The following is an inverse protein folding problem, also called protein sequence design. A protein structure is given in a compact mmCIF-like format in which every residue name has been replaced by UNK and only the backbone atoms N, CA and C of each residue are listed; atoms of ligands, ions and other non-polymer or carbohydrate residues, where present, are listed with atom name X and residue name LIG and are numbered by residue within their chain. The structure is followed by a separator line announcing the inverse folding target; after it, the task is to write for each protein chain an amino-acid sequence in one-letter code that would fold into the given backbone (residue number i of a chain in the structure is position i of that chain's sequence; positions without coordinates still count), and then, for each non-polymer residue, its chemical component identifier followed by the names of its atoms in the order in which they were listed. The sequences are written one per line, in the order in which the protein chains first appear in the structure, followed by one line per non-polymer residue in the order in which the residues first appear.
data_IF_451292811414
#
_entry.id   IF_451292811414
#
_cell.length_a   1.000
_cell.length_b   1.000
_cell.length_c   1.000
_cell.angle_alpha   90.00
_cell.angle_beta   90.00
_cell.angle_gamma   90.00
#
_symmetry.space_group_name_H-M   'P 1'
#
loop_
_entity.id
_entity.type
_entity.pdbx_description
1 polymer ?
#
# COMPACT_ATOMS: atom_id res chain seq x y z
N UNK A 1 -8.57 4.49 2.47
CA UNK A 1 -7.36 3.47 2.80
C UNK A 1 -5.77 3.25 2.00
N UNK A 2 -5.03 3.21 2.89
CA UNK A 2 -3.84 3.10 1.91
C UNK A 2 -3.46 1.44 2.56
N UNK A 3 -2.40 0.73 0.99
CA UNK A 3 -1.75 -0.24 0.58
C UNK A 3 -0.25 0.73 1.49
N UNK A 4 0.58 -0.31 1.99
CA UNK A 4 1.72 0.08 2.68
C UNK A 4 2.57 -0.65 2.20
N UNK A 5 3.57 -1.31 1.25
CA UNK A 5 4.53 -1.98 0.86
C UNK A 5 5.64 -1.60 1.19
N UNK A 6 6.63 -2.38 2.20
CA UNK A 6 8.05 -2.31 2.07
C UNK A 6 9.04 -3.47 0.90
N UNK A 7 9.95 -2.78 0.71
CA UNK A 7 10.80 -3.61 -0.15
C UNK A 7 12.17 -3.47 -0.14
N UNK A 8 12.89 -4.61 -0.59
CA UNK A 8 14.37 -4.30 -0.66
C UNK A 8 15.13 -5.58 -1.96
N UNK A 9 15.94 -4.84 -2.01
CA UNK A 9 16.37 -5.06 -2.98
C UNK A 9 15.41 -6.43 -4.33
N UNK A 10 14.09 -5.79 -4.68
CA UNK A 10 13.09 -6.61 -5.52
C UNK A 10 12.60 -5.59 -6.40
N UNK A 11 12.86 -4.85 -7.13
CA UNK A 11 12.61 -3.46 -7.73
C UNK A 11 11.54 -3.97 -8.68
N UNK A 12 12.21 -5.35 -9.72
CA UNK A 12 11.09 -6.25 -10.82
C UNK A 12 9.80 -6.51 -9.90
N UNK A 13 9.39 -6.90 -8.70
CA UNK A 13 8.54 -7.58 -8.38
C UNK A 13 7.76 -6.42 -7.81
N UNK A 14 8.37 -5.45 -6.71
CA UNK A 14 7.36 -4.33 -6.84
C UNK A 14 7.19 -3.43 -7.60
N UNK A 15 7.53 -3.35 -8.83
CA UNK A 15 7.02 -2.35 -10.22
C UNK A 15 5.87 -3.07 -11.08
N UNK A 16 5.95 -4.70 -10.84
CA UNK A 16 4.77 -5.52 -11.34
C UNK A 16 3.74 -5.34 -9.94
N UNK A 17 4.20 -5.42 -8.56
CA UNK A 17 2.84 -4.91 -7.72
C UNK A 17 2.06 -3.64 -8.18
N UNK A 18 2.96 -2.66 -8.52
CA UNK A 18 2.58 -1.25 -8.28
C UNK A 18 1.71 -0.99 -9.72
N UNK A 19 2.41 -1.50 -10.68
CA UNK A 19 1.64 -1.79 -11.87
C UNK A 19 0.16 -2.21 -11.87
N UNK A 20 0.35 -3.59 -11.56
CA UNK A 20 -1.98 -4.47 -11.38
C UNK A 20 -2.21 -3.75 -10.46
N UNK A 21 -1.46 -3.02 -8.98
CA UNK A 21 -2.35 -2.36 -7.98
C UNK A 21 -2.58 -1.23 -9.34
N UNK A 22 -1.82 -0.20 -9.68
CA UNK A 22 -2.84 0.58 -10.60
C UNK A 22 -3.48 0.52 -11.61
N UNK A 23 -3.77 -0.55 -12.26
CA UNK A 23 -4.59 -1.23 -13.30
C UNK A 23 -5.90 -1.27 -12.72
N UNK A 24 -6.04 -2.13 -11.46
CA UNK A 24 -7.12 -2.63 -11.31
C UNK A 24 -7.83 -1.81 -10.05
N UNK A 25 -7.10 -1.06 -9.47
CA UNK A 25 -8.08 -0.26 -8.50
C UNK A 25 -7.66 1.33 -8.62
N UNK A 26 -6.26 1.70 -9.19
CA UNK A 26 -6.09 3.05 -8.96
C UNK A 26 -6.45 3.97 -10.30
N UNK A 27 -6.69 3.29 -11.26
CA UNK A 27 -7.60 3.65 -12.61
C UNK A 27 -8.95 3.04 -12.79
N UNK A 28 -9.69 2.49 -11.60
CA UNK A 28 -10.83 2.46 -11.93
C UNK A 28 -11.67 3.42 -11.47
N UNK A 29 -12.75 4.14 -11.87
CA UNK A 29 -13.45 4.85 -11.19
C UNK A 29 -14.06 4.44 -9.99
N UNK A 30 -14.56 3.22 -9.63
CA UNK A 30 -15.07 3.07 -8.50
C UNK A 30 -14.49 3.13 -6.96
N UNK A 31 -12.84 2.63 -7.64
CA UNK A 31 -12.14 2.62 -6.16
C UNK A 31 -10.81 3.51 -6.03
N UNK A 32 -10.37 4.42 -7.34
CA UNK A 32 -9.33 5.85 -7.50
C UNK A 32 -9.07 6.27 -6.30
N UNK A 33 -9.98 7.39 -5.59
CA UNK A 33 -10.38 7.80 -4.80
C UNK A 33 -10.35 7.00 -3.17
N UNK A 34 -10.78 6.04 -3.49
CA UNK A 34 -11.10 4.82 -1.91
C UNK A 34 -9.79 4.15 -1.42
N UNK A 35 -8.50 4.41 -2.47
CA UNK A 35 -7.39 3.45 -1.84
C UNK A 35 -5.93 4.71 -2.29
N UNK A 36 -4.80 4.19 -1.64
CA UNK A 36 -3.69 4.91 -1.76
C UNK A 36 -2.83 3.83 -1.62
N UNK A 37 -1.68 3.92 -2.50
CA UNK A 37 -0.53 3.05 -2.48
C UNK A 37 0.74 3.51 -1.98
N UNK A 38 1.24 3.14 -1.06
CA UNK A 38 2.87 3.75 0.01
C UNK A 38 3.42 2.55 -0.46
N UNK A 39 4.85 2.79 -1.39
CA UNK A 39 5.71 1.67 -1.49
C UNK A 39 7.07 2.22 -0.64
N UNK A 40 7.76 1.86 0.31
CA UNK A 40 8.63 2.39 0.90
C UNK A 40 9.94 1.31 0.70
N UNK A 41 10.96 1.62 -0.29
CA UNK A 41 11.90 1.06 -0.64
C UNK A 41 13.00 1.19 0.27
N UNK A 42 14.07 0.58 0.97
CA UNK A 42 14.64 0.23 1.91
C UNK A 42 15.73 -0.35 0.82
N UNK A 43 16.08 -0.08 -0.42
CA UNK A 43 17.20 -0.85 -1.29
C UNK A 43 17.87 0.05 -2.02
N UNK A 44 18.43 -0.54 -3.19
CA UNK A 44 18.49 0.39 -4.72
C UNK A 44 17.28 1.64 -4.57
N UNK A 45 17.91 2.50 -4.70
CA UNK A 45 16.58 3.40 -5.22
C UNK A 45 15.74 3.04 -6.55
N UNK A 46 14.71 3.78 -6.34
CA UNK A 46 13.72 3.02 -7.11
C UNK A 46 13.03 4.43 -7.96
N UNK A 47 13.59 4.66 -9.18
CA UNK A 47 12.50 5.64 -10.09
C UNK A 47 11.77 5.58 -10.90
N UNK A 48 10.32 5.44 -9.95
CA UNK A 48 8.97 5.29 -10.21
C UNK A 48 8.69 6.83 -10.12
N UNK A 49 7.88 7.66 -10.82
CA UNK A 49 6.87 8.73 -10.74
C UNK A 49 5.82 8.80 -9.39
N UNK A 50 5.58 9.19 -8.48
CA UNK A 50 4.76 9.38 -7.91
C UNK A 50 3.62 9.90 -8.48
N UNK A 51 2.34 9.60 -8.08
CA UNK A 51 0.72 10.05 -9.27
C UNK A 51 -0.37 9.40 -9.17
N UNK A 52 -0.94 9.34 -9.45
CA UNK A 52 -2.95 8.17 -9.43
C UNK A 52 -2.71 7.31 -7.90
N UNK A 53 -2.48 8.82 -7.08
CA UNK A 53 -2.65 7.80 -5.88
C UNK A 53 -1.57 6.98 -5.41
N UNK A 54 -0.26 6.82 -6.09
CA UNK A 54 1.16 6.52 -5.62
C UNK A 54 2.08 6.87 -5.35
N UNK A 55 2.61 7.20 -3.92
CA UNK A 55 4.03 7.29 -3.29
C UNK A 55 5.07 6.43 -3.49
N UNK A 56 5.88 6.68 -4.00
CA UNK A 56 7.46 6.17 -3.86
C UNK A 56 8.03 6.72 -2.90
N UNK A 57 8.73 5.93 -1.61
CA UNK A 57 9.80 6.69 -0.96
C UNK A 57 11.15 5.92 -1.04
N UNK A 58 12.08 6.27 -1.71
CA UNK A 58 13.43 5.50 -0.86
C UNK A 58 14.06 5.78 0.42
N UNK A 59 14.22 4.93 0.84
CA UNK A 59 14.47 4.69 2.91
C UNK A 59 15.62 4.40 3.12
N UNK A 60 16.43 4.41 4.23
CA UNK A 60 17.41 3.85 4.45
C UNK A 60 16.89 2.24 4.87
N UNK A 61 18.03 1.60 4.73
CA UNK A 61 17.75 0.18 5.54
C UNK A 61 17.90 -0.26 6.38
N UNK A 62 16.12 0.09 7.00
CA UNK A 62 16.28 -0.23 8.69
C UNK A 62 15.39 -1.29 8.81
N UNK A 63 15.24 -2.25 8.04
CA UNK A 63 14.64 -3.38 8.05
C UNK A 63 13.26 -3.06 8.00
N UNK A 64 12.25 -4.30 8.01
CA UNK A 64 10.87 -4.74 7.26
C UNK A 64 10.17 -3.99 8.40
N UNK A 65 10.44 -3.78 9.77
CA UNK A 65 9.80 -2.72 10.83
C UNK A 65 9.81 -1.36 10.47
N UNK A 66 10.82 -0.47 9.76
CA UNK A 66 11.22 0.36 9.36
C UNK A 66 10.89 0.80 8.10
N UNK A 67 10.31 -0.20 7.53
CA UNK A 67 9.84 0.37 6.27
C UNK A 67 8.14 0.44 6.29
N UNK A 68 7.67 -0.42 7.24
CA UNK A 68 6.38 -0.30 7.49
C UNK A 68 6.05 0.87 8.31
N UNK A 69 7.05 0.97 9.03
CA UNK A 69 6.72 2.07 10.13
C UNK A 69 6.85 3.73 9.64
N UNK A 70 7.53 3.76 8.66
CA UNK A 70 7.76 4.84 7.32
C UNK A 70 6.46 4.87 6.68
N UNK A 71 6.11 3.78 6.30
CA UNK A 71 4.78 4.01 5.24
C UNK A 71 3.54 4.11 6.20
N UNK A 72 3.43 3.79 7.79
CA UNK A 72 1.98 4.25 8.28
C UNK A 72 2.45 5.66 8.47
N UNK A 73 3.59 6.09 9.00
CA UNK A 73 3.70 7.59 9.27
C UNK A 73 3.08 8.50 7.84
N UNK A 74 3.42 8.00 6.85
CA UNK A 74 3.02 8.76 5.85
C UNK A 74 1.77 8.69 5.01
N UNK A 75 1.18 7.27 5.47
CA UNK A 75 -0.19 7.50 5.40
C UNK A 75 -1.39 8.12 6.16
N UNK A 76 -0.49 8.31 7.95
CA UNK A 76 -0.97 9.56 8.78
C UNK A 76 -1.20 10.91 8.40
N UNK A 77 -0.31 11.13 7.04
CA UNK A 77 -0.06 13.09 6.86
C UNK A 77 -1.54 12.53 5.35
N UNK A 78 -1.90 11.81 4.86
CA UNK A 78 -3.30 12.00 4.37
C UNK A 78 -4.25 12.11 4.71
N UNK A 79 -5.07 13.28 5.15
CA UNK A 79 -6.13 13.79 5.49
C UNK A 79 -7.70 12.30 5.21
N UNK A 80 -7.49 11.47 4.53
CA UNK A 80 -8.80 10.74 4.33
C UNK A 80 -8.33 9.35 4.50
N UNK A 81 -7.03 8.95 4.86
CA UNK A 81 -6.73 7.57 5.30
C UNK A 81 -7.07 7.31 6.65
N UNK A 82 -7.74 6.45 7.17
CA UNK A 82 -8.50 5.95 8.19
C UNK A 82 -8.06 4.69 8.47
N UNK A 83 -7.50 3.50 7.57
CA UNK A 83 -7.10 2.67 7.82
C UNK A 83 -6.03 2.17 6.97
N UNK A 84 -4.90 1.39 7.06
CA UNK A 84 -3.84 0.98 6.82
C UNK A 84 -3.82 -0.61 6.39
N UNK A 85 -3.70 -1.15 5.43
CA UNK A 85 -2.91 -2.34 5.08
C UNK A 85 -2.06 -2.44 4.75
N UNK A 86 -1.29 -3.40 5.57
CA UNK A 86 0.44 -3.86 5.21
C UNK A 86 0.44 -4.76 4.49
N UNK A 87 1.00 -5.09 3.36
CA UNK A 87 1.14 -6.29 2.25
C UNK A 87 2.81 -6.29 2.01
N UNK A 88 3.10 -6.85 1.22
CA UNK A 88 4.86 -7.77 0.81
C UNK A 88 4.36 -7.28 -0.58
N UNK A 89 5.81 -7.11 -0.73
CA UNK A 89 6.41 -6.54 -2.24
C UNK A 89 5.73 -7.98 -3.17
N UNK A 90 5.71 -8.79 -3.47
CA UNK A 90 5.63 -10.10 -3.69
C UNK A 90 4.17 -10.24 -4.22
N UNK A 91 3.48 -10.13 -5.60
CA UNK A 91 2.41 -9.76 -5.95
C UNK A 91 0.96 -10.61 -5.93
N UNK A 92 1.58 -11.76 -4.86
CA UNK A 92 0.68 -13.10 -4.24
C UNK A 92 -1.01 -12.26 -3.69
N UNK A 93 -0.78 -11.37 -3.52
CA UNK A 93 -2.18 -10.55 -3.08
C UNK A 93 -2.71 -10.54 -4.11
N UNK A 94 -4.43 -11.06 -4.07
CA UNK A 94 -5.27 -11.35 -4.97
C UNK A 94 -5.91 -9.94 -4.31
N UNK A 95 -6.60 -8.98 -5.76
CA UNK A 95 -6.89 -7.86 -5.51
C UNK A 95 -8.43 -8.27 -4.67
N UNK A 96 -9.10 -9.06 -4.95
CA UNK A 96 -10.28 -9.23 -4.51
C UNK A 96 -10.49 -9.07 -2.64
N UNK A 97 -9.31 -10.23 -2.47
CA UNK A 97 -9.01 -9.81 -0.63
C UNK A 97 -8.73 -8.66 -0.40
N UNK A 98 -8.08 -7.60 -0.97
CA UNK A 98 -7.56 -6.00 -0.49
C UNK A 98 -9.36 -5.63 -0.64
N UNK A 99 -10.20 -5.75 -1.95
CA UNK A 99 -11.76 -5.25 -1.31
C UNK A 99 -12.21 -5.66 -1.05
N UNK A 100 -12.89 -7.15 -0.50
CA UNK A 100 -13.18 -7.64 0.41
C UNK A 100 -12.53 -7.23 2.16
N UNK A 101 -11.79 -7.20 2.29
CA UNK A 101 -11.10 -6.57 3.56
C UNK A 101 -12.03 -4.84 3.53
N UNK A 102 -11.18 -3.88 2.39
CA UNK A 102 -11.97 -2.91 2.38
C UNK A 102 -13.54 -2.97 2.77
N UNK A 103 -14.43 -3.23 2.23
CA UNK A 103 -15.82 -3.96 2.26
C UNK A 103 -16.13 -4.37 3.86
N UNK A 104 -15.57 -5.26 4.61
CA UNK A 104 -15.29 -5.72 5.49
C UNK A 104 -15.29 -4.22 6.59
N UNK A 105 -14.24 -3.83 6.78
CA UNK A 105 -13.87 -3.13 7.62
C UNK A 105 -14.90 -1.80 7.63
N UNK A 106 -15.57 -1.22 6.35
CA UNK A 106 -16.44 -0.17 6.05
C UNK A 106 -17.58 -0.64 6.80
N UNK A 107 -17.68 -1.85 7.13
CA UNK A 107 -19.37 -1.96 7.64
C UNK A 107 -18.50 -2.73 9.19
N UNK A 108 -17.65 -2.73 9.76
CA UNK A 108 -17.52 -3.03 10.91
C UNK A 108 -18.18 -2.01 12.10
N UNK A 109 -18.50 -2.40 12.75
CA UNK A 109 -19.01 -1.79 14.30
C UNK A 109 -18.47 -1.78 15.42
N UNK A 110 -17.27 -2.59 15.42
CA UNK A 110 -16.55 -2.16 16.33
C UNK A 110 -15.04 -1.11 15.96
N UNK A 111 -14.45 -0.08 16.01
CA UNK A 111 -13.61 0.45 16.13
C UNK A 111 -12.23 0.01 16.04
N UNK A 112 -12.04 -1.03 17.02
CA UNK A 112 -11.18 -1.92 17.49
C UNK A 112 -10.85 -3.23 16.48
N UNK A 113 -11.81 -3.23 15.25
CA UNK A 113 -11.64 -4.23 14.32
C UNK A 113 -10.60 -4.29 13.71
N UNK A 114 -10.12 -5.61 13.59
CA UNK A 114 -8.59 -5.64 13.19
C UNK A 114 -8.69 -6.92 12.22
N UNK A 115 -8.00 -7.14 11.00
CA UNK A 115 -8.43 -8.38 10.06
C UNK A 115 -6.89 -8.58 9.86
N UNK A 116 -6.26 -9.80 9.67
CA UNK A 116 -5.03 -10.34 9.73
C UNK A 116 -5.28 -12.07 8.93
N UNK A 117 -4.43 -12.40 8.07
CA UNK A 117 -4.30 -13.52 7.61
C UNK A 117 -2.99 -13.81 6.96
#
# INVERSE_FOLDING_TARGET
MALVITTYNRKEAVTKTINRINKTLLTQSEFKDRFKLIVVNNGEAINHPSGNGIIVINNENLGGSGGFMRGLIEAGKINDVKHVIFMDDDGSCEIESICRTHAFLLMAKDKNTVVTG
#
